data_IF_216795886416
#
_entry.id   IF_216795886416
#
_cell.length_a   1.000
_cell.length_b   1.000
_cell.length_c   1.000
_cell.angle_alpha   90.00
_cell.angle_beta   90.00
_cell.angle_gamma   90.00
#
_symmetry.space_group_name_H-M   'P 1'
#
loop_
_entity.id
_entity.type
_entity.pdbx_description
1 polymer ?
#
# COMPACT_ATOMS: atom_id res chain seq x y z
N UNK A 1 4.40 -13.77 42.40
CA UNK A 1 4.81 -14.47 41.33
C UNK A 1 3.67 -14.80 39.69
N UNK A 2 3.97 -13.79 39.11
CA UNK A 2 3.59 -13.83 38.25
C UNK A 2 3.67 -14.60 36.96
N UNK A 3 3.41 -15.85 36.66
CA UNK A 3 3.91 -16.54 35.23
C UNK A 3 4.00 -15.65 34.16
N UNK A 4 4.88 -16.02 32.83
CA UNK A 4 5.26 -15.12 32.14
C UNK A 4 4.35 -15.57 31.09
N UNK A 5 3.12 -14.77 30.44
CA UNK A 5 2.36 -14.71 29.17
C UNK A 5 3.33 -15.04 27.68
N UNK A 6 3.02 -16.58 27.70
CA UNK A 6 3.24 -17.13 26.16
C UNK A 6 3.02 -16.68 24.91
N UNK A 7 3.84 -15.61 24.30
CA UNK A 7 3.56 -14.95 23.21
C UNK A 7 3.24 -16.24 22.16
N UNK A 8 1.65 -16.57 21.81
CA UNK A 8 2.01 -17.27 20.95
C UNK A 8 1.20 -15.89 19.73
N UNK A 9 1.45 -16.03 18.86
CA UNK A 9 1.69 -15.20 17.77
C UNK A 9 2.32 -15.77 16.50
N UNK A 10 2.76 -15.30 15.39
CA UNK A 10 3.51 -15.22 14.07
C UNK A 10 4.61 -15.15 14.90
N UNK A 11 5.22 -14.90 15.38
CA UNK A 11 6.71 -14.88 15.67
C UNK A 11 7.03 -16.16 16.64
N UNK A 12 6.16 -17.44 16.92
CA UNK A 12 6.00 -18.42 17.47
C UNK A 12 6.30 -19.61 16.17
N UNK A 13 5.96 -19.20 14.90
CA UNK A 13 6.18 -20.00 14.23
C UNK A 13 7.51 -20.29 12.99
N UNK A 14 7.73 -21.34 12.88
CA UNK A 14 9.06 -21.88 12.23
C UNK A 14 9.08 -21.48 10.77
N UNK A 15 10.14 -21.01 10.26
CA UNK A 15 10.30 -20.48 8.73
C UNK A 15 9.63 -21.34 7.49
N UNK A 16 9.82 -22.78 7.91
CA UNK A 16 8.87 -23.83 7.28
C UNK A 16 7.47 -24.20 7.07
N UNK A 17 6.83 -23.25 8.34
CA UNK A 17 5.33 -23.28 8.41
C UNK A 17 4.71 -21.69 7.66
N UNK A 18 5.88 -21.20 7.78
CA UNK A 18 5.91 -19.67 6.92
C UNK A 18 5.20 -19.89 5.34
N UNK A 19 6.51 -20.64 4.84
CA UNK A 19 7.13 -20.84 3.62
C UNK A 19 5.41 -21.88 3.06
N UNK A 20 4.95 -22.80 3.60
CA UNK A 20 4.31 -23.95 3.57
C UNK A 20 2.62 -23.04 3.12
N UNK A 21 2.21 -22.26 3.84
CA UNK A 21 1.11 -21.42 3.73
C UNK A 21 1.39 -20.22 2.65
N UNK A 22 2.45 -19.38 2.00
CA UNK A 22 2.56 -19.12 0.93
C UNK A 22 2.79 -19.61 -0.38
N UNK A 23 3.15 -20.83 0.00
CA UNK A 23 3.23 -21.71 -1.24
C UNK A 23 2.31 -22.44 -1.71
N UNK A 24 0.95 -22.60 -0.85
CA UNK A 24 -0.47 -23.25 -1.28
C UNK A 24 -0.80 -22.16 -2.16
N UNK A 25 -1.11 -21.35 -1.42
CA UNK A 25 -1.81 -19.72 -2.40
C UNK A 25 -1.25 -19.52 -3.92
N UNK A 26 -0.21 -19.66 -3.77
CA UNK A 26 0.48 -19.85 -5.23
C UNK A 26 0.22 -20.71 -6.21
N UNK A 27 -0.23 -22.08 -5.65
CA UNK A 27 -0.47 -23.26 -6.11
C UNK A 27 -2.00 -23.27 -6.80
N UNK A 28 -2.80 -22.45 -6.12
CA UNK A 28 -4.18 -22.47 -6.28
C UNK A 28 -4.82 -21.59 -7.60
N UNK A 29 -3.30 -20.66 -7.63
CA UNK A 29 -3.89 -19.30 -8.42
C UNK A 29 -3.40 -19.96 -10.60
N UNK A 30 -2.32 -20.97 -10.48
CA UNK A 30 -2.10 -21.76 -11.27
C UNK A 30 -3.09 -22.43 -12.01
N UNK A 31 -3.97 -22.85 -11.24
CA UNK A 31 -4.94 -23.97 -11.74
C UNK A 31 -6.36 -23.94 -12.01
N UNK A 32 -6.65 -22.46 -12.77
CA UNK A 32 -8.03 -21.03 -12.53
C UNK A 32 -7.65 -20.66 -13.74
N UNK A 33 -6.55 -20.07 -14.56
CA UNK A 33 -6.09 -19.61 -15.65
C UNK A 33 -6.02 -19.95 -16.66
N UNK A 34 -6.71 -21.02 -17.43
CA UNK A 34 -6.76 -21.72 -18.58
C UNK A 34 -7.98 -22.35 -18.76
N UNK A 35 -8.95 -21.41 -19.30
CA UNK A 35 -10.43 -21.10 -19.88
C UNK A 35 -11.01 -20.39 -20.98
N UNK A 36 -10.62 -20.40 -22.25
CA UNK A 36 -11.47 -19.86 -23.05
C UNK A 36 -12.04 -18.64 -23.04
N UNK A 37 -12.17 -17.91 -24.07
CA UNK A 37 -13.32 -17.17 -24.76
C UNK A 37 -13.25 -16.29 -25.88
N UNK A 38 -12.59 -16.38 -27.51
CA UNK A 38 -12.57 -16.05 -28.50
C UNK A 38 -14.11 -15.15 -29.10
N UNK A 39 -14.30 -14.35 -29.08
CA UNK A 39 -15.48 -13.14 -29.80
C UNK A 39 -15.16 -12.72 -30.30
N UNK A 40 -15.81 -12.82 -31.63
CA UNK A 40 -16.07 -11.95 -32.46
C UNK A 40 -17.06 -10.89 -32.32
N UNK A 41 -16.69 -9.73 -32.47
CA UNK A 41 -17.58 -8.53 -32.55
C UNK A 41 -17.79 -7.43 -33.68
N UNK A 42 -18.63 -7.77 -34.39
CA UNK A 42 -18.54 -6.59 -36.09
C UNK A 42 -19.38 -5.31 -34.98
N UNK A 43 -18.46 -4.45 -36.22
CA UNK A 43 -19.30 -3.20 -36.57
C UNK A 43 -20.26 -2.68 -37.03
N UNK A 44 -21.00 -1.69 -37.07
CA UNK A 44 -21.54 -0.68 -37.73
C UNK A 44 -21.59 0.83 -36.98
N UNK A 45 -20.86 1.50 -37.83
CA UNK A 45 -21.13 2.86 -38.32
C UNK A 45 -22.75 2.86 -38.85
N UNK A 46 -23.03 4.16 -38.30
CA UNK A 46 -23.95 4.97 -38.88
C UNK A 46 -23.96 6.16 -38.37
N UNK A 47 -23.86 7.41 -39.27
CA UNK A 47 -23.34 8.40 -38.79
C UNK A 47 -25.31 9.46 -38.48
N UNK A 48 -24.80 10.69 -38.20
CA UNK A 48 -26.48 11.78 -38.50
C UNK A 48 -25.68 12.90 -37.06
N UNK A 49 -25.64 13.88 -38.22
CA UNK A 49 -25.42 15.19 -37.73
C UNK A 49 -26.45 15.73 -37.16
N UNK A 50 -26.33 16.52 -35.72
CA UNK A 50 -27.41 17.43 -35.98
C UNK A 50 -26.83 18.36 -35.06
N UNK A 51 -26.92 19.68 -34.89
CA UNK A 51 -26.40 20.90 -33.90
C UNK A 51 -27.55 20.91 -33.06
N UNK A 52 -26.80 20.89 -32.12
CA UNK A 52 -27.12 22.30 -30.98
C UNK A 52 -26.62 22.43 -29.67
N UNK A 53 -26.17 23.77 -29.76
CA UNK A 53 -25.50 24.58 -28.98
C UNK A 53 -26.47 24.53 -27.21
N UNK A 54 -25.70 23.86 -26.31
CA UNK A 54 -26.17 23.92 -25.07
C UNK A 54 -24.62 24.23 -24.03
N UNK A 55 -24.54 24.82 -23.59
CA UNK A 55 -23.58 25.70 -23.23
C UNK A 55 -23.79 25.50 -21.57
N UNK A 56 -23.30 23.63 -21.18
CA UNK A 56 -23.29 23.55 -19.62
C UNK A 56 -21.89 24.06 -19.11
N UNK A 57 -21.71 24.99 -18.22
CA UNK A 57 -20.38 25.34 -17.67
C UNK A 57 -20.74 24.13 -16.42
N UNK A 58 -20.03 23.19 -17.03
CA UNK A 58 -19.53 21.91 -16.12
C UNK A 58 -18.47 22.20 -15.21
N UNK A 59 -18.97 23.09 -14.09
CA UNK A 59 -17.33 22.97 -12.89
C UNK A 59 -16.70 21.75 -13.37
N UNK A 60 -15.61 21.29 -13.51
CA UNK A 60 -15.14 20.46 -13.33
C UNK A 60 -13.85 20.54 -12.33
N UNK A 61 -13.85 20.81 -11.50
CA UNK A 61 -12.97 20.83 -10.02
C UNK A 61 -11.47 19.90 -10.58
N UNK A 62 -10.76 21.31 -10.98
CA UNK A 62 -9.75 20.74 -11.91
C UNK A 62 -8.32 20.27 -10.53
N UNK A 63 -9.09 19.46 -9.54
CA UNK A 63 -7.99 19.33 -8.52
C UNK A 63 -6.86 18.42 -9.22
N UNK A 64 -5.65 19.26 -9.43
CA UNK A 64 -4.17 18.91 -10.06
C UNK A 64 -3.94 18.48 -8.77
N UNK A 65 -3.53 17.15 -8.67
CA UNK A 65 -2.54 16.47 -7.68
C UNK A 65 -1.05 17.31 -7.64
N UNK A 66 -0.85 17.87 -6.68
CA UNK A 66 -0.17 18.59 -6.28
C UNK A 66 1.47 17.88 -6.17
N UNK A 67 1.57 16.49 -6.38
CA UNK A 67 3.29 15.66 -6.26
C UNK A 67 3.08 14.57 -6.91
N UNK A 68 3.61 14.32 -7.81
CA UNK A 68 4.09 13.12 -8.16
C UNK A 68 6.01 12.73 -8.06
N UNK A 69 6.57 11.55 -7.13
CA UNK A 69 7.51 11.54 -7.27
C UNK A 69 8.30 10.71 -9.05
N UNK A 70 9.31 11.15 -8.68
CA UNK A 70 9.89 10.60 -9.93
C UNK A 70 10.38 9.18 -9.87
N UNK A 71 10.39 8.46 -10.97
CA UNK A 71 11.02 6.72 -11.30
C UNK A 71 12.10 7.04 -10.59
N UNK A 72 12.75 6.13 -9.65
CA UNK A 72 13.76 5.85 -9.22
C UNK A 72 14.19 6.75 -8.23
N UNK A 73 12.99 7.15 -7.25
CA UNK A 73 13.32 8.89 -6.11
C UNK A 73 13.86 7.67 -5.37
N UNK A 74 14.86 8.11 -4.44
CA UNK A 74 14.94 7.65 -2.94
C UNK A 74 13.85 7.94 -2.31
N UNK A 75 13.84 5.90 -1.50
CA UNK A 75 13.18 6.79 -0.28
C UNK A 75 13.03 6.30 1.27
N UNK A 76 12.40 6.25 2.12
CA UNK A 76 12.30 5.59 3.41
C UNK A 76 11.19 5.48 3.92
N UNK A 77 11.04 4.22 4.37
CA UNK A 77 9.17 3.83 5.22
C UNK A 77 10.34 3.55 6.20
N UNK A 78 8.92 4.36 7.39
CA UNK A 78 9.19 4.04 8.76
C UNK A 78 7.64 3.74 9.45
N UNK A 79 7.55 2.57 9.87
CA UNK A 79 6.33 2.50 10.57
C UNK A 79 6.21 2.31 12.07
N UNK A 80 7.59 1.85 12.53
CA UNK A 80 7.69 1.60 14.19
C UNK A 80 8.68 2.50 14.68
N UNK A 81 7.92 3.54 15.43
CA UNK A 81 8.27 4.67 16.43
C UNK A 81 8.43 4.62 17.16
N UNK A 82 8.05 3.71 18.11
CA UNK A 82 7.59 3.73 19.41
C UNK A 82 8.63 3.50 20.51
N UNK A 83 9.41 2.51 20.29
CA UNK A 83 11.09 2.19 20.71
C UNK A 83 11.85 3.43 21.03
N UNK A 84 11.96 4.17 19.43
CA UNK A 84 13.11 5.16 18.96
C UNK A 84 12.40 6.02 17.86
N UNK A 85 12.87 7.42 18.10
CA UNK A 85 11.76 8.24 17.34
C UNK A 85 12.70 8.22 15.74
N UNK A 86 12.02 8.60 15.15
CA UNK A 86 12.22 8.63 13.53
C UNK A 86 13.48 8.92 13.26
N UNK A 87 14.72 8.28 12.76
CA UNK A 87 15.83 9.08 12.33
C UNK A 87 15.61 9.72 10.97
N UNK A 88 16.45 11.36 11.04
CA UNK A 88 16.48 11.86 10.18
C UNK A 88 17.98 11.98 9.05
N UNK A 89 18.15 11.05 9.60
CA UNK A 89 19.60 11.11 8.91
C UNK A 89 20.05 10.25 7.30
N UNK A 90 19.10 9.81 7.69
CA UNK A 90 19.01 9.18 6.35
C UNK A 90 18.77 9.95 4.84
N UNK A 91 19.75 10.35 4.37
CA UNK A 91 19.20 11.39 2.88
C UNK A 91 18.73 10.59 2.06
N UNK A 92 17.13 11.25 2.02
CA UNK A 92 15.91 10.55 1.24
C UNK A 92 15.06 11.35 0.89
N UNK A 93 14.78 12.15 0.12
CA UNK A 93 14.02 13.10 -0.40
C UNK A 93 12.69 12.58 0.16
N UNK A 94 12.18 11.17 0.26
CA UNK A 94 10.90 11.23 0.52
C UNK A 94 10.91 10.25 1.69
N UNK A 95 9.80 10.26 2.35
CA UNK A 95 9.59 9.60 4.17
C UNK A 95 8.18 9.35 3.75
N UNK A 96 8.38 8.02 3.98
CA UNK A 96 6.78 7.23 4.46
C UNK A 96 6.67 6.67 5.98
N UNK A 97 5.81 7.41 6.86
CA UNK A 97 5.35 7.25 7.94
C UNK A 97 4.12 6.92 8.58
N UNK A 98 3.90 6.49 9.50
CA UNK A 98 3.19 6.51 10.28
C UNK A 98 2.31 7.77 10.42
N UNK A 99 0.80 7.94 10.07
CA UNK A 99 0.06 8.65 9.99
C UNK A 99 -0.15 9.02 11.54
N UNK A 100 -0.75 8.15 12.31
CA UNK A 100 -0.93 8.58 13.73
C UNK A 100 0.52 9.29 14.77
N UNK A 101 1.20 8.04 14.69
CA UNK A 101 1.89 7.87 15.40
C UNK A 101 3.30 9.07 15.05
N UNK A 102 3.09 10.10 14.31
CA UNK A 102 4.09 11.36 14.00
C UNK A 102 3.01 12.74 13.96
N UNK A 103 3.71 13.29 14.57
CA UNK A 103 2.67 15.15 14.97
C UNK A 103 3.32 15.79 13.30
N UNK A 104 2.44 16.87 13.41
CA UNK A 104 2.55 17.96 12.33
C UNK A 104 3.55 18.59 12.83
N UNK A 105 4.31 19.37 13.83
CA UNK A 105 5.66 19.51 13.78
C UNK A 105 6.52 18.85 13.55
N UNK A 106 6.93 17.20 13.64
CA UNK A 106 7.65 16.36 12.93
C UNK A 106 7.87 16.65 11.37
N UNK A 107 6.68 16.05 10.68
CA UNK A 107 6.16 16.56 9.21
C UNK A 107 6.88 17.23 8.74
N UNK A 108 6.46 18.62 8.97
CA UNK A 108 6.92 20.00 9.16
C UNK A 108 8.07 20.32 8.91
N UNK A 109 9.34 19.49 10.23
CA UNK A 109 10.57 19.28 10.22
C UNK A 109 11.06 18.47 9.07
N UNK A 110 10.40 17.74 8.51
CA UNK A 110 10.74 16.92 7.28
C UNK A 110 10.92 17.81 6.19
N UNK A 111 9.95 18.68 5.86
CA UNK A 111 9.31 18.83 5.02
C UNK A 111 10.23 20.61 4.90
N UNK A 112 10.84 20.94 5.73
CA UNK A 112 11.53 21.80 6.29
C UNK A 112 13.18 21.53 5.32
N UNK A 113 13.19 20.04 6.07
CA UNK A 113 14.80 19.68 4.95
C UNK A 113 14.71 19.60 3.40
N UNK A 114 13.83 19.45 2.69
CA UNK A 114 13.48 19.65 1.19
C UNK A 114 12.80 17.95 0.83
N UNK A 115 12.30 17.72 2.03
CA UNK A 115 12.10 16.32 2.19
C UNK A 115 10.24 16.16 1.83
N UNK A 116 9.43 15.52 1.14
CA UNK A 116 8.31 14.83 1.05
C UNK A 116 8.04 13.57 1.85
N UNK A 117 6.44 14.03 2.83
CA UNK A 117 5.85 13.18 3.54
C UNK A 117 4.78 12.55 3.12
N UNK A 118 4.80 11.35 2.87
CA UNK A 118 3.92 10.03 2.79
C UNK A 118 3.58 10.45 3.92
N UNK A 119 1.91 9.73 4.31
CA UNK A 119 1.43 9.12 5.65
C UNK A 119 0.83 7.79 5.08
N UNK A 120 1.19 6.88 6.28
CA UNK A 120 0.72 5.81 6.12
C UNK A 120 -0.74 5.90 6.99
N UNK A 121 -1.68 4.93 6.62
CA UNK A 121 -2.50 4.17 7.37
C UNK A 121 -3.07 3.11 6.41
N UNK A 122 -3.26 2.23 7.79
CA UNK A 122 -4.64 0.84 7.08
C UNK A 122 -5.79 1.53 7.30
N UNK A 123 -5.74 1.15 5.26
CA UNK A 123 -7.22 1.60 5.10
C UNK A 123 -8.18 0.39 4.67
N UNK A 124 -8.03 -0.84 4.67
CA UNK A 124 -8.50 -2.04 4.45
C UNK A 124 -8.50 -3.15 5.87
N UNK A 125 -7.54 -3.11 6.97
CA UNK A 125 -8.12 -3.33 8.52
C UNK A 125 -8.30 -2.65 9.89
N UNK A 126 -8.68 -2.88 10.21
CA UNK A 126 -9.13 -2.33 11.53
C UNK A 126 -7.84 -2.61 12.88
N UNK A 127 -7.01 -1.82 13.58
CA UNK A 127 -6.50 -1.80 14.52
C UNK A 127 -6.90 -1.27 15.74
N UNK A 128 -6.92 -2.37 16.28
CA UNK A 128 -7.43 -2.33 17.99
C UNK A 128 -7.09 -1.71 18.81
N UNK A 129 -5.73 -1.29 17.96
CA UNK A 129 -4.95 -0.10 19.41
C UNK A 129 -5.10 1.54 18.89
N UNK A 130 -5.53 1.92 17.61
CA UNK A 130 -5.72 3.23 17.38
C UNK A 130 -7.04 3.87 17.97
N UNK A 131 -7.00 5.24 18.06
CA UNK A 131 -7.38 5.87 18.46
C UNK A 131 -9.31 6.29 18.10
N UNK A 132 -9.33 5.57 16.87
CA UNK A 132 -10.71 5.49 16.28
C UNK A 132 -11.52 4.43 16.22
N UNK A 133 -10.59 3.57 17.20
CA UNK A 133 -10.93 1.93 16.42
C UNK A 133 -12.53 1.39 17.47
N UNK A 134 -13.02 2.60 18.44
CA UNK A 134 -14.10 2.71 19.08
C UNK A 134 -15.17 2.94 17.98
N UNK A 135 -14.82 3.87 16.78
CA UNK A 135 -15.83 4.48 16.12
C UNK A 135 -16.24 2.71 14.50
N UNK A 136 -15.71 1.74 14.71
CA UNK A 136 -16.16 0.98 13.93
C UNK A 136 -16.91 -0.23 14.49
N UNK A 137 -18.20 -0.73 13.79
CA UNK A 137 -19.20 -1.41 14.14
C UNK A 137 -18.63 -2.92 13.92
N UNK A 138 -19.17 -3.55 14.90
CA UNK A 138 -18.95 -5.05 14.52
C UNK A 138 -19.27 -5.32 13.31
N UNK A 139 -20.14 -4.99 12.46
CA UNK A 139 -20.17 -5.05 11.06
C UNK A 139 -19.55 -4.84 9.97
N UNK A 140 -18.68 -4.00 10.56
CA UNK A 140 -17.54 -3.33 9.05
C UNK A 140 -16.76 -3.84 9.27
N UNK A 141 -16.34 -5.33 10.47
CA UNK A 141 -15.30 -6.32 10.99
C UNK A 141 -15.51 -7.81 10.42
N UNK A 142 -14.11 -8.30 9.70
CA UNK A 142 -14.35 -9.15 9.06
C UNK A 142 -13.25 -10.65 10.12
N UNK A 143 -12.75 -10.91 9.42
CA UNK A 143 -11.97 -12.37 10.46
C UNK A 143 -10.47 -11.55 10.41
N UNK A 144 -10.23 -11.87 11.70
CA UNK A 144 -8.46 -11.75 11.97
C UNK A 144 -7.47 -11.61 10.66
N UNK A 145 -6.46 -10.65 10.64
CA UNK A 145 -5.17 -10.75 10.02
C UNK A 145 -4.62 -11.15 10.05
N UNK A 146 -4.21 -12.68 9.11
CA UNK A 146 -3.07 -13.46 9.58
C UNK A 146 -1.82 -12.82 10.01
N UNK A 147 -1.26 -13.21 11.09
CA UNK A 147 -0.06 -12.61 11.20
C UNK A 147 0.26 -11.33 12.09
N UNK A 148 -0.76 -10.35 12.20
CA UNK A 148 -1.24 -8.89 12.89
C UNK A 148 -2.46 -9.05 14.49
N UNK A 149 -1.96 -10.01 15.32
CA UNK A 149 -2.78 -9.82 16.07
C UNK A 149 -3.33 -8.49 16.83
N UNK A 150 -4.55 -7.96 16.64
CA UNK A 150 -5.19 -7.04 16.88
C UNK A 150 -5.68 -6.14 15.74
N UNK A 151 -5.47 -6.56 14.66
CA UNK A 151 -6.12 -6.49 13.46
C UNK A 151 -7.04 -7.33 12.83
N UNK A 152 -8.09 -6.41 12.29
CA UNK A 152 -9.45 -7.50 11.64
C UNK A 152 -9.44 -6.38 10.38
N UNK A 153 -10.02 -7.13 8.83
CA UNK A 153 -10.25 -7.32 7.82
C UNK A 153 -11.19 -6.36 7.95
N UNK A 154 -11.30 -5.00 7.08
CA UNK A 154 -12.69 -4.62 6.89
C UNK A 154 -13.71 -3.97 6.22
N UNK A 155 -14.97 -3.88 5.80
CA UNK A 155 -15.74 -4.12 4.98
C UNK A 155 -15.69 -3.17 4.24
N UNK A 156 -14.54 -2.70 3.38
CA UNK A 156 -14.32 -1.73 2.30
C UNK A 156 -15.57 -1.10 1.87
N UNK A 157 -17.13 -2.01 1.25
CA UNK A 157 -18.39 -1.54 0.89
C UNK A 157 -19.43 -0.92 2.32
N UNK A 158 -19.06 -0.73 3.62
CA UNK A 158 -19.51 -0.06 4.50
C UNK A 158 -19.16 1.54 4.24
N UNK A 159 -20.52 1.82 4.33
CA UNK A 159 -20.16 3.63 4.55
C UNK A 159 -19.81 4.15 5.79
N UNK A 160 -19.95 3.36 6.98
CA UNK A 160 -19.30 3.66 8.30
C UNK A 160 -17.76 3.87 7.92
N UNK A 161 -17.17 2.54 7.24
CA UNK A 161 -15.88 2.40 7.14
C UNK A 161 -15.38 3.54 6.12
N UNK A 162 -15.67 4.02 5.27
CA UNK A 162 -15.28 5.04 4.07
C UNK A 162 -15.58 6.09 4.69
N UNK A 163 -16.54 6.80 6.07
CA UNK A 163 -16.10 7.83 6.98
C UNK A 163 -15.15 8.17 7.14
N UNK A 164 -14.85 6.96 8.72
CA UNK A 164 -13.53 6.82 9.55
C UNK A 164 -11.87 7.55 8.75
N UNK A 165 -12.00 6.67 7.18
CA UNK A 165 -11.47 6.58 6.15
C UNK A 165 -11.12 8.69 5.72
N UNK A 166 -12.47 9.10 5.97
CA UNK A 166 -12.07 10.53 5.01
C UNK A 166 -12.10 11.08 6.71
N UNK A 167 -11.85 10.81 7.72
CA UNK A 167 -11.48 11.60 8.82
C UNK A 167 -10.32 11.25 8.78
N UNK A 168 -9.39 9.90 8.43
CA UNK A 168 -8.19 9.62 8.28
C UNK A 168 -7.25 10.21 7.55
N UNK A 169 -7.88 10.93 6.27
CA UNK A 169 -7.65 11.30 4.89
C UNK A 169 -7.62 13.32 5.50
N UNK A 170 -9.10 13.61 6.66
CA UNK A 170 -8.86 14.98 7.12
C UNK A 170 -7.44 14.84 7.79
N UNK A 171 -7.31 14.10 8.98
CA UNK A 171 -5.99 13.83 9.60
C UNK A 171 -4.41 14.28 9.21
N UNK A 172 -4.48 13.80 7.75
CA UNK A 172 -3.34 13.60 6.74
C UNK A 172 -3.20 15.42 6.27
N UNK A 173 -4.16 15.68 6.01
CA UNK A 173 -4.50 17.02 5.85
C UNK A 173 -4.04 17.89 6.95
N UNK A 174 -4.26 18.16 7.77
CA UNK A 174 -4.13 18.87 8.97
C UNK A 174 -2.93 18.40 9.60
N UNK A 175 -2.02 17.29 9.18
CA UNK A 175 -0.65 16.71 9.28
C UNK A 175 0.00 17.37 8.88
N UNK A 176 -0.46 18.09 7.27
CA UNK A 176 0.55 18.74 6.02
C UNK A 176 0.83 17.84 5.56
N UNK A 177 0.62 16.30 5.43
CA UNK A 177 1.05 15.41 4.83
C UNK A 177 1.48 15.87 3.24
N UNK A 178 1.99 15.13 2.18
CA UNK A 178 2.18 15.29 1.14
C UNK A 178 1.43 14.49 0.31
N UNK A 179 0.99 13.13 0.54
CA UNK A 179 0.49 12.54 0.07
C UNK A 179 0.26 11.07 1.08
N UNK A 180 -0.37 10.33 1.13
CA UNK A 180 -1.26 9.04 1.87
C UNK A 180 -0.84 7.32 0.88
N UNK A 181 -0.59 6.85 1.72
CA UNK A 181 0.10 5.38 1.60
C UNK A 181 -1.50 4.21 2.38
N UNK A 182 -2.59 4.28 1.65
CA UNK A 182 -3.79 2.78 2.33
C UNK A 182 -3.79 1.87 2.07
N UNK A 183 -2.94 1.67 3.34
CA UNK A 183 -3.01 -0.16 3.06
C UNK A 183 -4.15 -1.24 3.47
N UNK A 184 -3.85 -2.20 3.14
CA UNK A 184 -4.65 -3.59 3.16
C UNK A 184 -5.76 -3.79 2.61
N UNK A 185 -5.98 -2.73 1.23
CA UNK A 185 -6.96 -2.94 0.51
C UNK A 185 -6.61 -4.24 -0.30
N UNK A 186 -6.01 -4.71 -0.17
CA UNK A 186 -5.86 -6.62 -0.91
C UNK A 186 -6.83 -7.57 -0.36
N UNK A 187 -7.55 -7.12 0.51
CA UNK A 187 -8.10 -8.15 1.36
C UNK A 187 -9.59 -9.14 0.59
N UNK A 188 -9.72 -8.73 -0.74
CA UNK A 188 -9.92 -9.09 -2.30
C UNK A 188 -9.56 -10.68 -1.95
N UNK A 189 -8.12 -10.67 -2.25
CA UNK A 189 -6.96 -11.94 -2.49
C UNK A 189 -6.80 -12.57 -0.83
N UNK A 190 -7.70 -12.44 0.13
CA UNK A 190 -7.25 -12.69 1.09
C UNK A 190 -8.77 -13.50 2.13
N UNK A 191 -8.85 -15.01 3.03
CA UNK A 191 -9.14 -15.26 4.11
C UNK A 191 -9.98 -14.02 5.22
N UNK A 192 -11.21 -13.19 4.12
CA UNK A 192 -11.57 -12.19 5.05
C UNK A 192 -12.44 -12.09 5.58
N UNK A 193 -13.62 -13.00 5.61
CA UNK A 193 -14.49 -13.20 6.24
C UNK A 193 -15.86 -12.47 5.52
N UNK A 194 -15.87 -11.71 4.97
CA UNK A 194 -16.72 -10.66 4.38
C UNK A 194 -17.03 -10.63 2.83
N UNK A 195 -16.60 -11.65 2.55
CA UNK A 195 -16.83 -12.08 1.15
C UNK A 195 -16.67 -11.09 0.16
N UNK A 196 -15.14 -10.04 0.41
CA UNK A 196 -14.78 -9.38 -0.83
C UNK A 196 -14.58 -9.44 -2.16
N UNK A 197 -14.94 -8.82 -2.95
CA UNK A 197 -14.35 -9.00 -4.45
C UNK A 197 -13.61 -8.18 -4.92
N UNK A 198 -12.88 -8.41 -5.84
CA UNK A 198 -11.81 -7.33 -6.48
C UNK A 198 -12.62 -6.13 -7.29
N UNK A 199 -13.65 -6.29 -7.57
CA UNK A 199 -14.41 -4.99 -8.10
C UNK A 199 -14.83 -4.40 -6.91
N UNK A 200 -15.08 -4.61 -5.74
CA UNK A 200 -15.31 -3.72 -4.54
C UNK A 200 -13.74 -3.36 -4.11
N UNK A 201 -12.85 -3.69 -4.27
CA UNK A 201 -11.28 -3.32 -3.55
C UNK A 201 -11.19 -2.14 -5.30
N UNK A 202 -11.44 -2.25 -6.45
CA UNK A 202 -11.43 -1.60 -7.13
C UNK A 202 -12.09 -0.39 -7.53
N UNK A 203 -13.82 -0.63 -6.74
CA UNK A 203 -14.36 0.88 -6.55
C UNK A 203 -14.04 1.60 -5.19
N UNK A 204 -13.28 0.87 -4.08
CA UNK A 204 -13.16 1.40 -2.64
C UNK A 204 -11.35 2.04 -2.67
N UNK A 205 -10.56 1.99 -4.21
CA UNK A 205 -9.33 2.54 -4.32
C UNK A 205 -9.47 3.81 -5.16
N UNK A 206 -10.52 3.32 -6.12
CA UNK A 206 -10.53 4.56 -7.07
C UNK A 206 -12.09 5.59 -6.07
N UNK A 207 -12.33 5.25 -5.33
CA UNK A 207 -13.00 6.55 -4.29
C UNK A 207 -11.68 6.97 -3.08
N UNK A 208 -10.66 5.85 -2.72
CA UNK A 208 -9.59 6.92 -1.77
C UNK A 208 -8.93 7.59 -2.65
N UNK A 209 -9.00 7.38 -4.05
CA UNK A 209 -8.04 8.02 -4.66
C UNK A 209 -8.95 9.31 -5.12
N UNK A 210 -10.17 9.70 -5.23
CA UNK A 210 -10.91 10.58 -5.55
C UNK A 210 -10.95 11.26 -3.68
N UNK A 211 -11.22 10.79 -2.99
CA UNK A 211 -11.00 11.70 -1.87
C UNK A 211 -9.81 11.93 -1.31
N UNK A 212 -8.70 11.38 -1.28
CA UNK A 212 -7.35 11.84 -0.97
C UNK A 212 -6.95 13.46 -2.06
N UNK A 213 -7.26 13.15 -3.69
CA UNK A 213 -6.96 14.02 -4.36
C UNK A 213 -7.98 15.27 -3.81
N UNK A 214 -9.81 15.31 -3.45
CA UNK A 214 -10.13 16.47 -3.37
C UNK A 214 -9.99 17.09 -2.05
N UNK A 215 -8.91 16.76 -1.57
CA UNK A 215 -8.21 17.05 -0.41
C UNK A 215 -6.64 17.68 -0.64
N UNK A 216 -6.39 17.67 -2.28
CA UNK A 216 -4.75 17.75 -2.47
C UNK A 216 -4.03 16.88 -2.02
N UNK A 217 -4.31 15.63 -1.05
CA UNK A 217 -3.53 14.49 -1.14
C UNK A 217 -3.08 13.80 -2.75
N UNK A 218 -1.66 13.80 -2.57
CA UNK A 218 -1.28 12.69 -3.69
C UNK A 218 -1.70 11.17 -3.12
N UNK A 219 -1.85 10.03 -3.42
CA UNK A 219 -2.20 8.71 -3.33
C UNK A 219 -1.13 7.81 -3.81
N UNK A 220 -1.17 6.33 -2.56
CA UNK A 220 -0.29 5.32 -3.77
C UNK A 220 -1.14 4.04 -3.38
N UNK A 221 -1.15 3.18 -4.08
CA UNK A 221 -1.38 1.98 -4.50
C UNK A 221 0.02 0.84 -3.42
N UNK A 222 -0.78 0.49 -2.55
CA UNK A 222 0.08 -0.66 -1.45
C UNK A 222 -0.60 -1.88 -2.09
N UNK A 223 0.59 -2.60 -2.51
CA UNK A 223 0.27 -4.66 -3.27
C UNK A 223 -0.87 -4.01 -4.16
N UNK A 224 -1.41 -5.13 -3.71
CA UNK A 224 -3.08 -4.90 -4.78
C UNK A 224 -2.59 -5.38 -6.35
N UNK A 225 -1.76 -5.89 -6.58
CA UNK A 225 -0.93 -6.38 -8.02
C UNK A 225 -1.84 -6.69 -9.27
N UNK A 226 -3.26 -7.32 -8.78
CA UNK A 226 -4.08 -8.19 -9.20
C UNK A 226 -5.41 -6.67 -9.98
N UNK A 227 -5.37 -5.37 -9.47
CA UNK A 227 -6.23 -4.00 -9.39
C UNK A 227 -5.73 -3.17 -10.15
N UNK A 228 -4.19 -3.59 -11.03
CA UNK A 228 -3.51 -2.40 -11.32
C UNK A 228 -3.69 -1.46 -12.06
N UNK A 229 -4.25 -2.27 -13.39
CA UNK A 229 -5.07 -1.87 -14.43
C UNK A 229 -6.17 -1.21 -14.34
N UNK A 230 -6.80 -1.47 -13.36
CA UNK A 230 -8.43 -0.88 -13.00
C UNK A 230 -7.81 0.26 -12.38
N UNK A 231 -6.84 1.00 -11.26
CA UNK A 231 -6.74 1.98 -10.75
C UNK A 231 -5.70 3.01 -10.68
N UNK A 232 -4.54 2.45 -11.98
CA UNK A 232 -3.24 3.49 -11.89
C UNK A 232 -3.11 4.32 -12.90
N UNK A 233 -4.66 5.00 -13.46
CA UNK A 233 -4.86 6.40 -13.49
C UNK A 233 -5.03 7.28 -12.51
N UNK A 234 -5.71 6.38 -11.46
CA UNK A 234 -5.89 7.54 -10.04
C UNK A 234 -4.77 7.41 -9.20
N UNK A 235 -3.47 6.49 -9.43
CA UNK A 235 -2.67 6.55 -8.41
C UNK A 235 -1.30 7.14 -8.63
N UNK A 236 -0.63 7.90 -7.58
CA UNK A 236 0.80 8.38 -8.07
C UNK A 236 2.35 7.98 -8.14
N UNK A 237 1.81 7.22 -7.45
CA UNK A 237 2.47 5.47 -7.30
C UNK A 237 2.35 4.48 -6.80
N UNK A 238 3.05 3.24 -6.18
CA UNK A 238 2.87 2.13 -5.66
C UNK A 238 3.97 1.97 -4.28
N UNK A 239 3.51 1.19 -3.38
CA UNK A 239 4.30 0.63 -2.56
C UNK A 239 4.33 -0.76 -2.71
N UNK A 240 4.96 -1.37 -2.85
CA UNK A 240 4.99 -3.03 -3.15
C UNK A 240 5.82 -3.85 -2.03
N UNK A 241 5.68 -4.89 -1.13
CA UNK A 241 6.71 -5.64 -0.74
C UNK A 241 6.57 -7.32 -1.40
N UNK A 242 8.35 -7.27 -1.31
CA UNK A 242 8.40 -9.04 -1.58
C UNK A 242 8.17 -9.29 -3.05
N UNK A 243 8.42 -8.61 -4.10
CA UNK A 243 7.79 -8.87 -5.28
C UNK A 243 9.19 -9.62 -5.96
N UNK A 244 10.30 -9.46 -5.27
CA UNK A 244 11.24 -10.23 -5.69
C UNK A 244 11.28 -11.61 -5.06
N UNK A 245 10.89 -11.46 -3.94
CA UNK A 245 10.96 -12.79 -3.21
C UNK A 245 10.10 -13.97 -3.73
N UNK A 246 9.04 -13.49 -4.09
CA UNK A 246 7.56 -14.13 -4.37
C UNK A 246 8.27 -14.17 -6.46
N UNK A 247 9.13 -13.54 -6.47
CA UNK A 247 9.07 -13.67 -8.47
C UNK A 247 7.95 -13.32 -8.62
N UNK A 248 7.52 -12.00 -8.93
CA UNK A 248 5.93 -10.99 -8.98
C UNK A 248 6.48 -9.95 -9.68
N UNK A 249 7.59 -9.47 -9.61
CA UNK A 249 7.55 -7.48 -10.49
C UNK A 249 7.28 -7.16 -11.09
N UNK A 250 7.30 -8.54 -12.19
CA UNK A 250 6.91 -8.17 -13.79
C UNK A 250 5.28 -7.51 -13.76
N UNK A 251 4.86 -7.76 -12.54
CA UNK A 251 3.38 -7.29 -12.35
C UNK A 251 3.04 -5.64 -12.17
N UNK A 252 4.21 -5.57 -11.56
CA UNK A 252 4.01 -4.07 -10.88
C UNK A 252 5.10 -3.13 -12.51
N UNK A 253 5.39 -3.72 -13.38
CA UNK A 253 5.96 -2.81 -14.65
C UNK A 253 4.98 -1.49 -15.08
N UNK A 254 3.37 -1.95 -15.12
CA UNK A 254 2.68 -0.88 -15.74
C UNK A 254 2.70 0.14 -14.88
N UNK A 255 3.58 0.42 -13.65
CA UNK A 255 3.85 1.75 -13.18
C UNK A 255 5.04 2.40 -13.56
N UNK A 256 5.97 2.10 -14.05
CA UNK A 256 7.10 2.11 -14.49
C UNK A 256 7.20 2.97 -16.24
N UNK A 257 5.99 2.00 -16.74
CA UNK A 257 5.67 2.31 -18.10
C UNK A 257 4.62 3.18 -18.00
N UNK A 258 3.64 4.06 -16.84
CA UNK A 258 2.96 4.95 -17.11
C UNK A 258 3.72 6.47 -16.28
N UNK A 259 5.47 5.84 -16.06
CA UNK A 259 6.13 7.14 -15.59
C UNK A 259 5.82 7.30 -13.77
N UNK A 260 5.14 6.30 -12.87
CA UNK A 260 4.79 6.57 -11.72
C UNK A 260 6.17 5.47 -11.46
N UNK A 261 6.61 6.03 -9.86
CA UNK A 261 7.66 5.03 -9.55
C UNK A 261 7.00 3.44 -8.56
N UNK A 262 7.48 2.55 -8.72
CA UNK A 262 7.38 1.20 -7.46
C UNK A 262 8.31 1.58 -6.42
N UNK A 263 7.48 2.08 -4.95
CA UNK A 263 8.78 2.00 -4.16
C UNK A 263 8.51 0.29 -3.44
N UNK A 264 9.55 -0.18 -3.59
CA UNK A 264 9.65 -1.81 -3.97
C UNK A 264 10.19 -2.17 -1.94
N UNK A 265 10.17 -3.06 -1.35
CA UNK A 265 10.38 -3.43 -0.05
C UNK A 265 11.04 -4.79 -0.22
N UNK A 266 12.16 -4.93 0.43
CA UNK A 266 12.25 -6.36 0.45
C UNK A 266 12.49 -6.67 2.10
N UNK A 267 12.43 -7.99 2.46
CA UNK A 267 12.98 -8.47 3.81
C UNK A 267 13.63 -9.85 3.95
N UNK A 268 14.81 -9.46 3.50
CA UNK A 268 15.66 -10.97 3.10
C UNK A 268 16.11 -11.01 4.56
N UNK A 269 16.01 -10.69 5.68
CA UNK A 269 16.28 -11.26 6.93
C UNK A 269 14.78 -12.05 7.79
N UNK A 270 14.13 -11.79 7.01
CA UNK A 270 12.61 -12.62 7.61
C UNK A 270 12.01 -12.12 8.79
N UNK A 271 10.98 -12.40 9.08
CA UNK A 271 10.28 -11.69 9.78
C UNK A 271 10.70 -11.66 11.53
N UNK A 272 11.94 -12.67 11.73
CA UNK A 272 11.91 -13.17 13.00
C UNK A 272 13.36 -11.97 13.36
N UNK A 273 14.24 -11.12 12.39
CA UNK A 273 15.36 -10.77 12.85
C UNK A 273 15.64 -9.37 12.18
N UNK A 274 14.69 -8.56 13.57
CA UNK A 274 14.88 -6.99 13.84
C UNK A 274 16.27 -6.39 14.02
N UNK A 275 17.41 -5.93 13.83
CA UNK A 275 18.49 -5.41 13.61
C UNK A 275 19.12 -4.50 12.92
N UNK A 276 20.22 -3.62 12.93
CA UNK A 276 21.02 -2.61 12.47
C UNK A 276 22.43 -3.77 11.44
N UNK A 277 22.42 -5.13 11.19
CA UNK A 277 23.53 -5.63 10.51
C UNK A 277 22.65 -5.35 8.75
N UNK A 278 24.26 -5.60 8.68
CA UNK A 278 24.01 -5.41 6.73
C UNK A 278 23.46 -6.90 6.44
N UNK A 279 22.87 -6.72 5.60
CA UNK A 279 22.68 -8.31 4.49
C UNK A 279 23.42 -8.83 4.02
N UNK A 280 24.08 -10.38 3.98
CA UNK A 280 24.47 -10.72 3.03
C UNK A 280 24.82 -10.44 1.16
N UNK A 281 26.00 -10.37 0.76
CA UNK A 281 25.72 -9.85 -0.73
C UNK A 281 25.11 -11.03 -1.63
N UNK A 282 24.73 -12.27 -0.75
CA UNK A 282 23.83 -13.19 -2.19
C UNK A 282 22.34 -12.39 -1.41
N UNK A 283 21.80 -11.63 -0.64
CA UNK A 283 20.34 -11.83 0.19
C UNK A 283 20.05 -9.80 -0.88
N UNK A 284 20.85 -8.80 -0.65
CA UNK A 284 21.42 -7.73 -1.38
C UNK A 284 20.97 -8.28 -2.85
N UNK A 285 21.90 -9.43 -3.14
CA UNK A 285 22.02 -9.45 -4.82
C UNK A 285 20.08 -9.76 -5.02
N UNK A 286 19.70 -10.63 -4.49
CA UNK A 286 18.38 -11.10 -5.01
C UNK A 286 17.25 -10.06 -4.77
N UNK A 287 17.48 -9.21 -3.58
CA UNK A 287 16.48 -7.84 -3.49
C UNK A 287 16.31 -6.92 -4.78
N UNK A 288 17.85 -7.16 -4.91
CA UNK A 288 18.35 -5.98 -6.24
C UNK A 288 18.12 -6.10 -7.30
N UNK A 289 17.89 -7.40 -7.88
CA UNK A 289 18.30 -7.57 -9.31
C UNK A 289 16.86 -8.79 -9.84
N UNK A 290 16.04 -8.51 -9.53
CA UNK A 290 14.77 -9.29 -9.57
C UNK A 290 14.54 -9.28 -10.95
N UNK A 291 13.59 -9.57 -11.60
CA UNK A 291 13.30 -9.44 -12.68
C UNK A 291 12.50 -8.10 -13.07
N UNK A 292 12.28 -7.19 -14.21
CA UNK A 292 11.30 -6.05 -14.43
C UNK A 292 11.85 -5.06 -13.35
N UNK A 293 12.65 -5.30 -11.65
CA UNK A 293 12.60 -4.95 -10.42
C UNK A 293 14.05 -3.55 -11.44
N UNK A 294 14.24 -3.06 -12.21
CA UNK A 294 15.36 -2.55 -12.63
C UNK A 294 15.53 -0.62 -12.42
N UNK A 295 14.08 -0.33 -12.51
CA UNK A 295 13.37 1.01 -12.17
C UNK A 295 12.80 1.20 -11.25
N UNK A 296 13.08 0.14 -10.32
CA UNK A 296 12.07 0.39 -8.61
C UNK A 296 13.15 1.17 -8.21
N UNK A 297 12.49 1.82 -6.86
CA UNK A 297 13.22 2.38 -5.80
C UNK A 297 13.30 1.62 -4.75
N UNK A 298 14.10 0.16 -4.76
CA UNK A 298 14.09 -1.00 -3.89
C UNK A 298 15.03 -0.20 -2.26
N UNK A 299 14.63 -0.81 -1.43
CA UNK A 299 14.64 -0.63 -0.11
C UNK A 299 14.59 -2.09 0.39
N UNK A 300 15.87 -2.21 1.27
CA UNK A 300 16.08 -3.61 1.96
C UNK A 300 16.03 -2.87 3.60
N UNK A 301 14.45 -3.64 4.00
CA UNK A 301 14.13 -3.41 5.46
C UNK A 301 14.25 -4.94 6.27
N UNK A 302 14.59 -4.24 7.64
CA UNK A 302 13.66 -5.10 8.80
C UNK A 302 12.03 -5.00 9.01
N UNK A 303 11.66 -6.36 9.19
CA UNK A 303 10.02 -6.87 8.78
C UNK A 303 9.17 -5.71 10.01
N UNK A 304 9.84 -4.93 10.80
CA UNK A 304 9.23 -4.23 11.97
C UNK A 304 9.05 -2.69 11.07
N UNK A 305 9.68 -2.77 10.07
CA UNK A 305 9.81 -1.06 9.16
C UNK A 305 10.51 -0.21 10.32
N UNK A 306 11.62 -0.53 11.04
CA UNK A 306 12.29 0.66 11.91
C UNK A 306 13.52 1.68 11.19
N UNK A 307 14.28 2.38 11.63
CA UNK A 307 14.93 3.10 11.33
C UNK A 307 15.90 2.30 9.87
N UNK A 308 16.37 1.45 10.12
CA UNK A 308 17.55 0.77 9.53
C UNK A 308 17.00 0.28 7.99
N UNK A 309 17.92 0.74 7.27
CA UNK A 309 17.57 0.30 5.70
C UNK A 309 19.16 0.46 5.23
N UNK A 310 18.75 -0.39 4.06
CA UNK A 310 20.13 -0.67 3.36
C UNK A 310 19.13 -0.21 1.50
N UNK A 311 19.94 0.33 0.77
CA UNK A 311 19.78 0.83 -0.49
C UNK A 311 20.42 -0.30 -1.20
N UNK A 312 19.63 -0.41 -2.39
CA UNK A 312 20.38 -1.15 -3.67
C UNK A 312 21.34 -0.49 -4.32
N UNK A 313 22.61 -0.99 -5.07
CA UNK A 313 23.78 -0.32 -5.46
C UNK A 313 23.19 0.64 -7.12
#
# INVERSE_FOLDING_TARGET
MGEPSSKTGWWAWSTKKKVLIFGTVALVIIALGVGLGVGLGVGLKNGGDDDDNNNNEGTGSNTTVKWQPPVGAKWQIILKSEDKPISTAVDAPIYDIDLFDNNKTFISNLQKMGRKVICYFSAGSFEDWRDDADDFNDADKGDDLDGWPGEKWLNVKSTNVRKIMQTRLDIAVEKGCDGVDPDNIDGYDNANGLDLTKAEAIDYVNWLAAQSHSRGLSIGLKNGAGIIDSVIDNMQWCVNEQCAEFDECDTYAPFIEANKPVFHIEYPKGGDTNNDKSVSASQAKSACTANSSGNFSTVIKNMDLDNWVEYCP
#
